data_IF_388971679703
#
_entry.id   IF_388971679703
#
_cell.length_a   1.000
_cell.length_b   1.000
_cell.length_c   1.000
_cell.angle_alpha   90.00
_cell.angle_beta   90.00
_cell.angle_gamma   90.00
#
_symmetry.space_group_name_H-M   'P 1'
#
loop_
_entity.id
_entity.type
_entity.pdbx_description
1 polymer ?
#
# COMPACT_ATOMS: atom_id res chain seq x y z
N UNK A 1 32.39 4.54 -3.61
CA UNK A 1 32.79 3.12 -3.19
C UNK A 1 31.49 2.39 -3.33
N UNK A 2 31.48 1.21 -3.31
CA UNK A 2 29.60 0.71 -3.47
C UNK A 2 29.72 -0.12 -2.55
N UNK A 3 28.76 -0.96 -1.57
CA UNK A 3 28.37 -2.08 -1.13
C UNK A 3 29.11 -3.14 -1.64
N UNK A 4 29.64 -3.67 -1.13
CA UNK A 4 30.11 -5.04 -1.46
C UNK A 4 31.57 -5.42 -0.51
N UNK A 5 32.68 -6.92 -1.01
CA UNK A 5 33.39 -7.02 -0.65
C UNK A 5 34.44 -7.07 -1.57
N UNK A 6 35.68 -6.62 -1.00
CA UNK A 6 37.13 -5.87 -1.33
C UNK A 6 38.27 -5.94 -0.60
N UNK A 7 38.82 -7.29 -1.54
CA UNK A 7 39.99 -7.44 -0.86
C UNK A 7 41.54 -7.02 -1.52
N UNK A 8 41.90 -7.06 -0.48
CA UNK A 8 43.07 -5.95 -0.45
C UNK A 8 44.55 -6.22 -1.20
N UNK A 9 44.30 -7.44 -2.20
CA UNK A 9 45.21 -8.63 -3.04
C UNK A 9 46.76 -7.95 -3.07
N UNK A 10 46.95 -8.13 -1.85
CA UNK A 10 48.56 -8.32 -1.37
C UNK A 10 49.16 -9.52 -2.23
N UNK A 11 50.72 -9.14 -2.54
CA UNK A 11 51.07 -10.63 -3.15
C UNK A 11 52.44 -10.71 -2.57
N UNK A 12 53.09 -11.68 -2.08
CA UNK A 12 54.73 -12.17 -1.65
C UNK A 12 55.48 -11.33 -2.67
N UNK A 13 55.28 -10.96 -3.97
CA UNK A 13 56.53 -10.05 -4.33
C UNK A 13 56.21 -8.33 -3.99
N UNK A 14 55.33 -8.53 -3.13
CA UNK A 14 55.14 -6.74 -2.61
C UNK A 14 56.36 -6.49 -1.65
N UNK A 15 56.21 -7.77 -1.02
CA UNK A 15 57.59 -7.31 0.11
C UNK A 15 59.10 -7.88 -0.60
N UNK A 16 60.01 -7.23 -0.24
CA UNK A 16 61.51 -7.37 -0.46
C UNK A 16 62.07 -7.91 1.30
N UNK A 17 63.18 -9.09 1.02
CA UNK A 17 63.79 -8.80 2.15
C UNK A 17 65.01 -7.46 2.51
N UNK A 18 65.20 -6.95 3.35
CA UNK A 18 66.23 -5.76 3.39
C UNK A 18 67.06 -6.05 4.20
N UNK A 19 67.10 -7.26 5.16
CA UNK A 19 67.94 -8.39 6.12
C UNK A 19 69.58 -8.62 5.52
N UNK A 20 70.35 -8.09 5.11
CA UNK A 20 71.65 -9.31 4.73
C UNK A 20 72.43 -9.80 5.53
N UNK A 21 72.23 -10.47 6.83
CA UNK A 21 71.97 -11.67 7.37
C UNK A 21 70.90 -12.60 7.48
N UNK A 22 70.06 -13.00 6.44
CA UNK A 22 69.09 -13.79 5.86
C UNK A 22 69.12 -14.22 4.46
N UNK A 23 69.89 -15.17 3.86
CA UNK A 23 70.11 -15.67 2.59
C UNK A 23 68.20 -15.87 1.96
N UNK A 24 67.52 -16.01 3.10
CA UNK A 24 66.70 -16.74 2.50
C UNK A 24 65.26 -16.27 2.89
N UNK A 25 64.15 -15.50 3.24
CA UNK A 25 63.34 -15.31 3.56
C UNK A 25 61.73 -15.78 2.38
N UNK A 26 60.56 -16.28 3.21
CA UNK A 26 59.76 -16.61 2.49
C UNK A 26 58.38 -15.88 2.65
N UNK A 27 57.94 -14.97 2.12
CA UNK A 27 56.54 -14.25 2.87
C UNK A 27 55.38 -14.87 2.24
N UNK A 28 54.58 -15.39 3.25
CA UNK A 28 53.34 -15.74 3.54
C UNK A 28 51.92 -14.33 3.73
N UNK A 29 51.41 -14.16 2.65
CA UNK A 29 50.40 -13.36 2.58
C UNK A 29 48.96 -14.06 3.16
N UNK A 30 48.19 -13.30 4.07
CA UNK A 30 47.18 -13.59 4.40
C UNK A 30 46.03 -12.57 4.18
N UNK A 31 45.41 -12.44 2.92
CA UNK A 31 44.58 -11.04 2.95
C UNK A 31 43.67 -10.63 3.41
N UNK A 32 43.35 -9.68 3.59
CA UNK A 32 42.17 -9.03 4.59
C UNK A 32 41.11 -8.62 3.17
N UNK A 33 40.31 -8.75 3.81
CA UNK A 33 39.03 -7.85 3.12
C UNK A 33 38.26 -6.80 3.47
N UNK A 34 37.95 -5.64 3.27
CA UNK A 34 37.26 -4.27 3.21
C UNK A 34 35.47 -5.06 2.71
N UNK A 35 34.93 -5.28 4.13
CA UNK A 35 33.54 -4.90 3.70
C UNK A 35 32.83 -4.00 3.50
N UNK A 36 31.89 -3.32 2.64
CA UNK A 36 30.85 -2.69 2.60
C UNK A 36 29.31 -2.80 2.62
N UNK A 37 28.75 -3.04 3.52
CA UNK A 37 27.04 -3.48 3.84
C UNK A 37 26.16 -2.33 3.17
N UNK A 38 24.94 -3.09 2.61
CA UNK A 38 24.33 -2.32 1.99
C UNK A 38 23.61 -1.77 3.35
N UNK A 39 23.25 -0.20 2.74
CA UNK A 39 22.36 0.29 3.92
C UNK A 39 21.13 -0.02 3.81
N UNK A 40 20.46 -0.15 4.84
CA UNK A 40 18.71 -0.74 4.69
C UNK A 40 17.63 0.73 4.77
N UNK A 41 17.13 0.39 3.68
CA UNK A 41 16.16 1.26 3.52
C UNK A 41 14.56 1.15 3.82
N UNK A 42 13.58 1.16 4.17
CA UNK A 42 12.38 1.02 4.42
C UNK A 42 11.10 1.86 3.53
N UNK A 43 10.42 1.40 3.04
CA UNK A 43 9.02 1.86 2.12
C UNK A 43 7.77 1.49 3.15
N UNK A 44 7.15 2.37 3.22
CA UNK A 44 5.80 1.75 4.31
C UNK A 44 5.04 2.73 3.19
N UNK A 45 3.81 1.61 2.78
CA UNK A 45 2.61 2.28 2.42
C UNK A 45 1.50 2.87 3.63
N UNK A 46 1.10 3.69 2.96
CA UNK A 46 -0.04 4.41 3.63
C UNK A 46 -1.11 3.38 4.45
N UNK A 47 -1.59 3.83 5.68
CA UNK A 47 -2.50 3.36 5.84
C UNK A 47 -3.77 4.13 6.72
N UNK A 48 -5.48 4.04 6.38
CA UNK A 48 -6.46 4.70 6.52
C UNK A 48 -7.19 4.46 6.76
N UNK A 49 -8.24 4.85 7.95
CA UNK A 49 -9.97 4.41 7.69
C UNK A 49 -10.70 6.06 6.69
N UNK A 50 -11.64 5.23 6.23
CA UNK A 50 -12.75 6.37 5.80
C UNK A 50 -13.94 5.76 5.92
N UNK A 51 -14.81 6.72 6.03
CA UNK A 51 -16.47 6.21 5.87
C UNK A 51 -16.71 5.84 4.46
N UNK A 52 -18.00 4.87 4.37
CA UNK A 52 -18.25 4.28 2.92
C UNK A 52 -19.17 6.13 2.46
N UNK A 53 -19.13 6.11 1.12
CA UNK A 53 -19.70 6.93 0.23
C UNK A 53 -20.01 6.90 -0.82
N UNK A 54 -20.20 5.43 -1.13
CA UNK A 54 -20.68 4.96 -2.37
C UNK A 54 -19.64 4.90 -3.45
N UNK A 55 -18.47 5.04 -3.37
CA UNK A 55 -17.65 5.40 -4.35
C UNK A 55 -16.30 4.52 -4.03
N UNK A 56 -15.69 4.16 -5.18
CA UNK A 56 -14.12 3.82 -5.13
C UNK A 56 -13.90 4.64 -4.22
N UNK A 57 -12.64 4.24 -3.29
CA UNK A 57 -11.34 5.18 -2.33
C UNK A 57 -10.39 4.71 -2.75
N UNK A 58 -9.07 5.27 -2.37
CA UNK A 58 -8.11 4.78 -2.59
C UNK A 58 -7.34 5.71 -2.07
N UNK A 59 -6.32 4.89 -1.42
CA UNK A 59 -5.02 5.72 -0.48
C UNK A 59 -3.58 5.36 -1.49
N UNK A 60 -2.30 6.16 -1.58
CA UNK A 60 -1.37 5.86 -1.93
C UNK A 60 -0.03 6.27 -1.82
N UNK A 61 -0.46 7.00 -0.44
CA UNK A 61 0.92 7.88 0.18
C UNK A 61 2.07 6.33 0.35
N UNK A 62 3.16 6.82 0.50
CA UNK A 62 4.56 6.25 0.50
C UNK A 62 5.19 7.03 1.38
N UNK A 63 5.67 6.60 2.89
CA UNK A 63 6.90 7.06 3.81
C UNK A 63 8.16 6.03 3.60
N UNK A 64 9.02 7.10 3.46
CA UNK A 64 10.29 6.30 3.15
C UNK A 64 11.25 6.53 4.28
N UNK A 65 12.20 5.82 4.83
CA UNK A 65 13.10 5.93 5.69
C UNK A 65 14.14 5.20 5.34
N UNK A 66 15.73 5.89 5.65
CA UNK A 66 16.81 5.42 5.39
C UNK A 66 17.32 5.65 4.28
N UNK A 67 17.07 6.86 3.32
CA UNK A 67 17.90 7.32 2.11
C UNK A 67 19.06 7.98 3.06
N UNK A 68 19.79 8.10 1.87
CA UNK A 68 21.14 9.46 2.51
C UNK A 68 20.47 10.64 1.79
N UNK A 69 21.17 11.68 2.40
CA UNK A 69 20.68 12.94 2.04
C UNK A 69 20.84 13.14 0.39
N UNK A 70 19.76 13.54 -0.27
CA UNK A 70 20.43 14.03 -1.31
C UNK A 70 19.61 13.24 -2.67
N UNK A 71 19.39 11.67 -1.84
CA UNK A 71 18.95 10.56 -2.38
C UNK A 71 17.99 10.69 -2.68
N UNK A 72 17.15 10.26 -3.83
CA UNK A 72 15.73 10.21 -3.89
C UNK A 72 15.37 8.89 -4.69
N UNK A 73 14.55 7.79 -4.54
CA UNK A 73 13.44 7.17 -5.08
C UNK A 73 12.50 7.44 -6.36
N UNK A 74 12.46 6.33 -6.81
CA UNK A 74 11.71 6.71 -8.02
C UNK A 74 11.24 5.62 -8.43
N UNK A 75 9.76 5.42 -9.60
CA UNK A 75 9.26 4.03 -10.22
C UNK A 75 8.48 2.90 -9.21
N UNK A 76 8.49 3.21 -7.76
CA UNK A 76 7.63 2.84 -6.54
C UNK A 76 6.35 3.34 -6.72
N UNK A 77 5.46 2.44 -6.60
CA UNK A 77 4.20 2.83 -6.43
C UNK A 77 3.79 1.92 -5.33
N UNK A 78 2.25 2.60 -4.56
CA UNK A 78 1.46 2.11 -3.70
C UNK A 78 0.34 2.55 -4.26
N UNK A 79 -0.79 1.57 -3.92
CA UNK A 79 -2.42 1.40 -3.72
C UNK A 79 -2.86 0.37 -2.50
N UNK A 80 -4.02 1.18 -2.11
CA UNK A 80 -4.75 0.51 -1.59
C UNK A 80 -6.21 0.80 -1.95
N UNK A 81 -7.04 -0.08 -2.20
CA UNK A 81 -8.65 0.21 -3.06
C UNK A 81 -9.38 -0.48 -2.82
N UNK A 82 -10.82 0.39 -2.22
CA UNK A 82 -11.89 -0.28 -2.12
C UNK A 82 -13.31 0.87 -2.01
N UNK A 83 -14.11 -0.22 -2.32
CA UNK A 83 -15.90 0.54 -2.45
C UNK A 83 -16.47 0.01 -1.41
N UNK A 84 -17.13 -0.84 -0.76
CA UNK A 84 -17.64 -1.11 0.31
C UNK A 84 -17.11 -1.44 1.60
N UNK A 85 -17.65 -1.65 2.82
CA UNK A 85 -17.72 -1.51 4.48
C UNK A 85 -16.65 -3.12 4.19
N UNK A 86 -15.44 -2.65 4.69
CA UNK A 86 -14.18 -3.79 4.79
C UNK A 86 -12.51 -3.46 5.13
N UNK A 87 -11.62 -4.15 5.15
CA UNK A 87 -10.21 -4.06 4.98
C UNK A 87 -9.61 -4.16 3.66
N UNK A 88 -8.80 -3.47 3.12
CA UNK A 88 -8.39 -3.93 1.71
C UNK A 88 -7.00 -3.18 1.85
N UNK A 89 -6.10 -4.46 1.64
CA UNK A 89 -4.67 -4.46 1.78
C UNK A 89 -4.21 -3.84 0.77
N UNK A 90 -3.08 -3.05 1.22
CA UNK A 90 -2.60 -2.16 -0.16
C UNK A 90 -1.36 -3.14 -0.71
N UNK A 91 -0.66 -2.77 -1.69
CA UNK A 91 0.59 -3.57 -3.02
C UNK A 91 1.20 -2.26 -3.28
N UNK A 92 2.30 -2.82 -3.12
CA UNK A 92 3.54 -1.83 -3.77
C UNK A 92 3.21 -2.57 -5.02
N UNK A 93 3.58 -1.79 -6.07
CA UNK A 93 3.84 -1.67 -7.53
C UNK A 93 5.29 -1.13 -8.21
N UNK A 94 6.03 -1.61 -9.22
CA UNK A 94 7.29 -0.97 -9.59
C UNK A 94 8.55 -1.68 -9.28
N UNK A 95 9.59 -1.22 -9.56
CA UNK A 95 10.94 -1.85 -9.06
C UNK A 95 11.11 0.01 -8.26
N UNK A 96 11.91 -0.46 -7.31
CA UNK A 96 12.60 0.66 -6.45
C UNK A 96 13.87 1.22 -7.60
N UNK A 97 14.05 2.37 -7.58
CA UNK A 97 15.45 2.42 -8.64
C UNK A 97 15.47 4.05 -7.34
N UNK A 98 17.08 4.17 -7.10
CA UNK A 98 17.55 4.80 -6.16
C UNK A 98 18.63 5.64 -6.89
N UNK A 99 18.71 6.79 -6.62
CA UNK A 99 19.45 7.50 -7.51
C UNK A 99 20.04 8.69 -6.68
N UNK A 100 21.46 9.04 -6.77
CA UNK A 100 22.56 10.35 -6.13
C UNK A 100 22.09 11.58 -6.43
N UNK A 101 22.53 12.13 -5.52
CA UNK A 101 22.61 13.60 -5.81
C UNK A 101 23.38 14.38 -7.43
N UNK A 102 23.58 13.31 -7.86
CA UNK A 102 24.33 13.81 -9.33
C UNK A 102 23.40 12.61 -10.35
N UNK A 103 22.32 12.06 -10.03
CA UNK A 103 21.55 11.10 -10.78
C UNK A 103 21.95 9.74 -11.56
N UNK A 104 23.32 9.33 -10.44
CA UNK A 104 23.51 8.08 -10.86
C UNK A 104 22.68 6.97 -9.57
N UNK A 105 22.46 5.68 -10.65
CA UNK A 105 21.42 4.46 -9.81
C UNK A 105 22.58 4.05 -8.97
N UNK A 106 22.11 4.25 -7.79
CA UNK A 106 22.79 3.58 -6.60
C UNK A 106 21.75 2.41 -5.30
N UNK A 107 20.80 2.24 -6.44
CA UNK A 107 19.97 0.86 -5.70
C UNK A 107 20.49 0.09 -5.16
N UNK A 108 21.77 -0.70 -5.46
CA UNK A 108 22.51 -1.70 -5.03
C UNK A 108 23.31 -1.67 -4.06
N UNK A 109 23.17 -0.34 -3.28
CA UNK A 109 23.62 -0.19 -1.96
C UNK A 109 23.02 -0.11 -1.25
N UNK A 110 21.40 -0.21 -1.00
CA UNK A 110 20.54 -0.18 -0.31
C UNK A 110 19.70 -1.80 -0.55
N UNK A 111 19.56 -2.09 0.66
CA UNK A 111 18.93 -3.55 1.41
C UNK A 111 17.28 -2.68 1.52
N UNK A 112 16.65 -2.72 0.06
CA UNK A 112 15.18 -2.33 0.51
C UNK A 112 14.33 -3.91 1.23
N UNK A 113 13.35 -2.57 1.98
CA UNK A 113 12.41 -3.39 2.85
C UNK A 113 10.54 -2.62 2.26
N UNK A 114 9.97 -3.33 1.77
CA UNK A 114 8.48 -2.71 1.45
C UNK A 114 7.32 -3.34 2.91
N UNK A 115 6.65 -2.68 3.56
CA UNK A 115 6.30 -2.85 4.35
C UNK A 115 4.53 -2.09 3.95
N UNK A 116 3.48 -3.34 3.16
CA UNK A 116 2.39 -2.88 2.85
C UNK A 116 1.37 -1.82 4.06
N UNK A 117 0.70 -0.81 4.30
CA UNK A 117 -0.52 -0.69 4.61
C UNK A 117 -1.75 -0.90 4.26
N UNK A 118 -3.12 -0.27 4.76
CA UNK A 118 -4.16 -0.92 4.94
C UNK A 118 -5.23 0.33 4.51
N UNK A 119 -6.04 0.41 3.74
CA UNK A 119 -7.68 0.54 3.82
C UNK A 119 -8.35 0.34 4.63
N UNK A 120 -9.08 0.95 5.48
CA UNK A 120 -10.35 0.29 6.07
C UNK A 120 -11.81 1.27 5.90
N UNK A 121 -12.59 0.50 5.11
CA UNK A 121 -13.53 1.65 4.71
C UNK A 121 -14.86 0.98 6.34
N UNK A 122 -15.22 1.89 6.76
CA UNK A 122 -16.31 1.75 8.19
C UNK A 122 -17.85 2.13 7.22
N UNK A 123 -18.76 1.67 7.78
CA UNK A 123 -20.09 1.88 7.57
C UNK A 123 -20.27 3.39 7.74
N UNK A 124 -21.41 4.02 7.20
CA UNK A 124 -22.14 5.34 6.98
C UNK A 124 -22.82 5.11 8.31
N UNK A 125 -22.70 6.37 9.09
CA UNK A 125 -23.18 6.26 10.50
C UNK A 125 -24.17 7.28 10.64
N UNK A 126 -24.76 8.32 9.66
CA UNK A 126 -25.97 8.77 10.06
C UNK A 126 -26.93 8.32 9.16
N UNK A 127 -28.42 7.96 10.39
CA UNK A 127 -29.14 7.89 9.69
C UNK A 127 -30.09 7.82 8.34
N UNK A 128 -30.51 6.74 7.71
CA UNK A 128 -31.16 6.72 6.68
C UNK A 128 -32.52 6.97 6.66
N UNK A 129 -33.41 7.83 6.58
CA UNK A 129 -34.89 7.52 6.44
C UNK A 129 -35.14 7.45 5.26
N UNK A 130 -36.05 6.10 5.19
CA UNK A 130 -36.83 5.71 3.97
C UNK A 130 -38.41 5.70 4.47
N UNK A 131 -39.02 6.79 3.83
CA UNK A 131 -40.51 6.85 3.51
C UNK A 131 -41.27 6.21 2.76
N UNK A 132 -41.82 5.15 3.67
CA UNK A 132 -43.00 4.49 2.38
C UNK A 132 -44.50 4.55 3.21
N UNK A 133 -45.15 4.89 1.25
CA UNK A 133 -46.30 5.77 1.55
C UNK A 133 -47.75 5.00 0.57
N UNK A 134 -48.37 4.40 1.75
CA UNK A 134 -49.24 3.15 1.06
C UNK A 134 -50.14 4.07 -0.03
N UNK A 135 -50.74 3.45 -0.64
CA UNK A 135 -51.89 3.99 -2.04
C UNK A 135 -52.98 3.36 -1.02
N UNK A 136 -53.81 4.64 -1.27
CA UNK A 136 -55.24 4.89 -0.65
C UNK A 136 -55.96 4.64 -1.78
N UNK A 137 -57.27 3.92 -1.56
CA UNK A 137 -58.49 4.53 -2.30
C UNK A 137 -59.96 4.25 -1.72
N UNK A 138 -60.65 5.04 -2.32
CA UNK A 138 -61.81 5.31 -1.95
C UNK A 138 -63.05 4.73 -2.99
N UNK A 139 -63.80 4.05 -2.96
CA UNK A 139 -64.97 3.35 -3.49
C UNK A 139 -66.17 3.05 -3.13
N UNK A 140 -67.42 3.44 -3.98
CA UNK A 140 -68.35 3.14 -3.19
C UNK A 140 -68.81 1.77 -3.61
N UNK A 141 -69.87 1.20 -2.47
CA UNK A 141 -70.47 -0.18 -2.50
C UNK A 141 -71.09 -0.17 -3.35
N UNK A 142 -70.38 -1.72 -4.21
CA UNK A 142 -71.32 -2.33 -5.43
C UNK A 142 -71.82 -3.52 -5.31
N UNK A 143 -71.16 -4.39 -4.43
CA UNK A 143 -71.28 -5.33 -4.37
C UNK A 143 -69.93 -6.25 -4.92
N UNK A 144 -69.05 -5.75 -5.49
CA UNK A 144 -67.66 -6.35 -6.01
C UNK A 144 -66.36 -5.87 -4.80
N UNK A 145 -65.43 -7.06 -4.63
CA UNK A 145 -64.69 -6.64 -4.75
C UNK A 145 -63.76 -5.80 -4.69
N UNK A 146 -63.32 -4.80 -3.60
CA UNK A 146 -62.22 -3.90 -4.00
C UNK A 146 -60.85 -4.15 -3.50
N UNK A 147 -59.96 -3.69 -4.42
CA UNK A 147 -58.38 -3.62 -3.47
C UNK A 147 -57.65 -2.42 -3.78
N UNK A 148 -57.08 -2.56 -2.72
CA UNK A 148 -55.41 -1.10 -2.98
C UNK A 148 -54.12 -1.83 -2.77
N UNK A 149 -53.47 -1.56 -3.81
CA UNK A 149 -52.59 -1.92 -3.45
C UNK A 149 -51.28 -0.93 -4.34
N UNK A 150 -49.94 -1.53 -3.28
CA UNK A 150 -48.64 -0.82 -3.84
C UNK A 150 -48.54 0.26 -2.58
N UNK A 151 -47.16 0.83 -3.14
CA UNK A 151 -46.25 2.08 -2.14
C UNK A 151 -45.56 2.82 -2.63
N UNK A 152 -45.33 3.85 -2.56
CA UNK A 152 -44.42 5.09 -2.92
C UNK A 152 -43.15 4.82 -1.83
N UNK A 153 -42.11 5.08 -2.23
CA UNK A 153 -40.71 5.13 -1.51
C UNK A 153 -40.16 6.21 -1.78
N UNK A 154 -39.82 6.99 -0.87
CA UNK A 154 -38.48 8.29 -0.80
C UNK A 154 -37.72 7.96 -0.08
N UNK A 155 -36.64 8.03 -0.30
CA UNK A 155 -35.17 7.76 0.26
C UNK A 155 -34.54 9.21 0.59
N UNK A 156 -33.98 9.75 1.66
CA UNK A 156 -32.99 10.88 2.06
C UNK A 156 -31.67 10.67 1.87
N UNK A 157 -31.18 9.35 1.07
CA UNK A 157 -29.74 9.56 0.96
C UNK A 157 -29.40 9.04 -0.31
N UNK A 158 -28.87 9.26 -0.93
CA UNK A 158 -28.56 9.00 -2.78
C UNK A 158 -27.75 7.48 -2.79
N UNK A 159 -27.01 7.28 -1.48
CA UNK A 159 -26.01 5.94 -1.35
C UNK A 159 -27.03 4.39 -1.00
N UNK A 160 -28.36 5.10 -0.43
CA UNK A 160 -29.11 3.62 -0.30
C UNK A 160 -30.13 3.71 -0.78
N UNK A 161 -30.55 2.72 -1.61
CA UNK A 161 -31.64 2.59 -3.23
C UNK A 161 -32.80 1.64 -2.44
N UNK A 162 -33.64 1.34 -3.12
CA UNK A 162 -34.70 0.14 -3.07
C UNK A 162 -34.35 -1.00 -3.33
N UNK A 163 -32.97 -1.78 -3.30
CA UNK A 163 -32.69 -2.41 -3.74
C UNK A 163 -31.89 -3.40 -2.10
N UNK A 164 -31.78 -2.20 -1.43
CA UNK A 164 -31.12 -2.20 -0.42
C UNK A 164 -31.72 -2.72 0.77
N UNK A 165 -33.24 -2.89 0.80
CA UNK A 165 -33.94 -3.34 2.06
C UNK A 165 -35.46 -4.11 0.85
N UNK A 166 -35.91 -5.17 1.68
CA UNK A 166 -36.97 -6.01 1.49
C UNK A 166 -38.29 -5.34 1.77
N UNK A 167 -39.39 -5.52 1.10
CA UNK A 167 -40.97 -5.82 1.18
C UNK A 167 -41.33 -7.19 1.49
N UNK A 168 -41.87 -7.50 2.88
CA UNK A 168 -42.35 -9.16 2.83
C UNK A 168 -43.72 -8.56 3.31
N UNK A 169 -44.45 -7.72 3.07
CA UNK A 169 -46.28 -7.87 3.05
C UNK A 169 -47.01 -7.87 2.26
N UNK A 170 -48.39 -8.18 2.78
CA UNK A 170 -49.42 -8.48 2.08
C UNK A 170 -50.40 -7.34 1.51
N UNK A 171 -50.74 -7.49 0.15
CA UNK A 171 -51.88 -6.82 -0.28
C UNK A 171 -53.26 -6.48 0.49
N UNK A 172 -53.93 -5.54 0.60
CA UNK A 172 -55.37 -5.13 1.72
C UNK A 172 -56.23 -5.29 0.00
#
# INVERSE_FOLDING_TARGET
TDAGTYDMELAAKDFTNTNENFSKVTFKIVDGQLKIKEKAVKFTGESASKVYNGETQEITGITEAGLLDGHKYSELRYSAKGKDVGGYDGAFSGDVVIKDAKGNDVTKNYEVTKTPGKLTITAYTDEVIVTITEHSGEHEYDGTEKTVKGYDVSIDNDKYTKDDFTFDGNDI
#
